data_IF_589547972075
#
_entry.id   IF_589547972075
#
_cell.length_a   1.000
_cell.length_b   1.000
_cell.length_c   1.000
_cell.angle_alpha   90.00
_cell.angle_beta   90.00
_cell.angle_gamma   90.00
#
_symmetry.space_group_name_H-M   'P 1'
#
loop_
_entity.id
_entity.type
_entity.pdbx_description
1 polymer ?
#
# COMPACT_ATOMS: atom_id res chain seq x y z
N UNK A 1 -12.60 -9.15 -11.89
CA UNK A 1 -12.22 -9.47 -12.84
C UNK A 1 -10.39 -8.60 -12.47
N UNK A 2 -10.79 -7.60 -12.47
CA UNK A 2 -9.06 -6.66 -12.35
C UNK A 2 -8.34 -7.19 -11.53
N UNK A 3 -8.57 -8.12 -9.98
CA UNK A 3 -8.24 -8.54 -8.99
C UNK A 3 -7.75 -9.87 -8.83
N UNK A 4 -7.56 -10.41 -9.96
CA UNK A 4 -7.91 -11.91 -10.21
C UNK A 4 -7.09 -12.00 -11.01
N UNK A 5 -5.69 -12.90 -11.72
CA UNK A 5 -5.04 -13.40 -12.31
C UNK A 5 -5.88 -14.31 -13.27
N UNK A 6 -7.19 -15.23 -12.71
CA UNK A 6 -8.09 -16.29 -13.37
C UNK A 6 -8.86 -15.62 -14.28
N UNK A 7 -9.29 -14.61 -14.44
CA UNK A 7 -10.23 -13.85 -15.30
C UNK A 7 -9.52 -13.07 -16.22
N UNK A 8 -8.45 -13.12 -16.62
CA UNK A 8 -7.96 -12.18 -17.67
C UNK A 8 -8.92 -12.14 -18.94
N UNK A 9 -9.44 -13.96 -19.53
CA UNK A 9 -10.50 -13.61 -20.38
C UNK A 9 -11.26 -12.05 -20.65
N UNK A 10 -11.69 -11.86 -19.31
CA UNK A 10 -12.97 -10.54 -19.07
C UNK A 10 -12.35 -9.41 -19.53
N UNK A 11 -11.11 -9.49 -19.52
CA UNK A 11 -10.58 -7.54 -19.86
C UNK A 11 -11.07 -6.54 -20.43
N UNK A 12 -11.92 -7.19 -22.37
CA UNK A 12 -11.98 -6.52 -22.45
C UNK A 12 -13.39 -5.87 -22.40
N UNK A 13 -14.50 -7.04 -21.74
CA UNK A 13 -15.19 -6.81 -20.92
C UNK A 13 -15.64 -5.45 -19.72
N UNK A 14 -14.12 -5.65 -19.06
CA UNK A 14 -14.34 -5.12 -17.74
C UNK A 14 -14.45 -3.55 -18.61
N UNK A 15 -13.02 -3.30 -19.26
CA UNK A 15 -12.83 -2.27 -20.17
C UNK A 15 -14.39 -1.64 -20.54
N UNK A 16 -14.63 -1.95 -21.85
CA UNK A 16 -16.35 -1.36 -21.80
C UNK A 16 -16.75 -1.63 -20.78
N UNK A 17 -16.96 -1.78 -19.79
CA UNK A 17 -17.89 -1.72 -18.53
C UNK A 17 -17.25 -0.68 -17.96
N UNK A 18 -16.11 -0.28 -18.10
CA UNK A 18 -15.68 1.11 -17.31
C UNK A 18 -16.13 2.32 -18.17
N UNK A 19 -15.96 2.17 -19.73
CA UNK A 19 -15.87 2.84 -20.81
C UNK A 19 -17.17 3.29 -20.73
N UNK A 20 -18.33 2.69 -20.73
CA UNK A 20 -19.64 2.50 -20.08
C UNK A 20 -20.29 3.40 -19.38
N UNK A 21 -19.25 3.14 -17.88
CA UNK A 21 -19.55 4.00 -16.85
C UNK A 21 -18.88 5.21 -17.08
N UNK A 22 -18.06 5.69 -17.21
CA UNK A 22 -17.35 6.49 -17.41
C UNK A 22 -18.40 8.12 -18.32
N UNK A 23 -18.83 7.40 -19.63
CA UNK A 23 -19.91 7.99 -20.29
C UNK A 23 -21.00 8.14 -20.47
N UNK A 24 -21.83 7.44 -19.11
CA UNK A 24 -22.63 7.55 -18.69
C UNK A 24 -22.85 8.32 -17.49
N UNK A 25 -21.56 8.34 -16.57
CA UNK A 25 -21.41 9.84 -15.67
C UNK A 25 -21.31 10.60 -15.99
N UNK A 26 -20.49 11.13 -17.30
CA UNK A 26 -20.68 12.70 -17.78
C UNK A 26 -21.79 12.82 -17.93
N UNK A 27 -22.56 12.10 -18.66
CA UNK A 27 -24.02 12.14 -19.06
C UNK A 27 -24.84 13.06 -18.10
N UNK A 28 -25.08 12.04 -16.74
CA UNK A 28 -26.27 12.17 -15.96
C UNK A 28 -25.61 13.66 -15.00
N UNK A 29 -24.21 13.58 -14.67
CA UNK A 29 -23.91 14.87 -13.74
C UNK A 29 -22.97 15.87 -14.59
N UNK A 30 -22.63 15.69 -15.91
CA UNK A 30 -21.61 16.61 -16.43
C UNK A 30 -20.35 17.08 -16.42
N UNK A 31 -19.79 17.39 -17.32
CA UNK A 31 -18.50 17.08 -17.81
C UNK A 31 -17.54 17.90 -16.25
N UNK A 32 -18.39 19.21 -15.50
CA UNK A 32 -18.20 20.05 -14.31
C UNK A 32 -17.52 18.45 -13.04
N UNK A 33 -17.92 17.57 -13.23
CA UNK A 33 -17.72 16.43 -12.34
C UNK A 33 -16.66 15.52 -13.55
N UNK A 34 -16.88 15.59 -13.78
CA UNK A 34 -15.84 14.64 -14.70
C UNK A 34 -13.99 15.03 -14.12
N UNK A 35 -14.05 14.61 -12.83
CA UNK A 35 -12.37 14.36 -12.03
C UNK A 35 -11.60 13.59 -12.83
N UNK A 36 -10.21 13.88 -12.37
CA UNK A 36 -9.12 13.02 -12.94
C UNK A 36 -9.48 11.55 -12.56
N UNK A 37 -9.68 11.21 -11.21
CA UNK A 37 -10.34 9.77 -10.88
C UNK A 37 -11.12 9.16 -11.50
N UNK A 38 -12.19 9.69 -12.01
CA UNK A 38 -13.49 8.83 -13.00
C UNK A 38 -12.94 8.77 -14.50
N UNK A 39 -12.01 9.57 -14.77
CA UNK A 39 -11.61 9.42 -16.29
C UNK A 39 -9.99 8.36 -15.97
N UNK A 40 -9.26 8.63 -14.88
CA UNK A 40 -8.41 7.39 -15.09
C UNK A 40 -9.16 6.12 -14.60
N UNK A 41 -10.08 5.81 -14.24
CA UNK A 41 -10.92 4.48 -14.54
C UNK A 41 -10.69 3.76 -16.08
N UNK A 42 -10.75 4.51 -17.25
CA UNK A 42 -10.06 4.02 -18.34
C UNK A 42 -9.16 3.07 -18.38
N UNK A 43 -7.94 3.61 -17.66
CA UNK A 43 -6.60 2.93 -17.61
C UNK A 43 -6.55 1.83 -16.39
N UNK A 44 -7.17 1.56 -15.93
CA UNK A 44 -7.51 0.33 -15.51
C UNK A 44 -7.25 -1.18 -15.88
N UNK A 45 -7.32 -1.14 -17.01
CA UNK A 45 -7.30 -2.10 -17.87
C UNK A 45 -5.78 -2.19 -18.38
N UNK A 46 -5.38 -1.37 -18.76
CA UNK A 46 -3.81 -1.32 -19.41
C UNK A 46 -2.67 -1.30 -18.00
N UNK A 47 -3.20 -1.07 -17.01
CA UNK A 47 -2.61 -0.98 -15.53
C UNK A 47 -2.65 -2.67 -15.67
N UNK A 48 -3.76 -3.35 -15.69
CA UNK A 48 -3.93 -4.63 -15.19
C UNK A 48 -2.87 -5.10 -15.99
N UNK A 49 -2.76 -4.93 -17.77
CA UNK A 49 -1.91 -5.29 -18.86
C UNK A 49 -0.56 -5.72 -18.31
N UNK A 50 0.10 -4.28 -17.67
CA UNK A 50 0.99 -3.71 -17.44
C UNK A 50 1.69 -4.72 -16.55
N UNK A 51 0.83 -4.81 -15.32
CA UNK A 51 1.32 -5.00 -13.31
C UNK A 51 0.37 -6.35 -13.09
N UNK A 52 -0.27 -6.74 -14.28
CA UNK A 52 -1.43 -8.01 -13.62
C UNK A 52 -2.04 -7.65 -12.77
N UNK A 53 -2.67 -8.35 -11.60
CA UNK A 53 -3.90 -8.15 -10.90
C UNK A 53 -3.69 -6.82 -10.51
N UNK A 54 -4.64 -5.91 -9.59
CA UNK A 54 -4.04 -4.26 -9.22
C UNK A 54 -3.57 -4.50 -7.74
N UNK A 55 -4.20 -5.36 -6.88
CA UNK A 55 -3.42 -5.58 -6.00
C UNK A 55 -1.69 -5.39 -6.02
N UNK A 56 -1.06 -5.70 -7.15
CA UNK A 56 0.55 -5.97 -7.18
C UNK A 56 1.03 -4.37 -7.61
N UNK A 57 -0.11 -3.50 -7.86
CA UNK A 57 0.11 -2.07 -8.72
C UNK A 57 -0.46 -1.33 -6.94
N UNK A 58 -1.09 -1.55 -6.27
CA UNK A 58 -1.41 -1.09 -5.16
C UNK A 58 -0.99 -0.16 -4.09
N UNK A 59 -1.59 1.05 -3.43
CA UNK A 59 -0.74 1.36 -2.32
C UNK A 59 -1.04 0.89 -1.02
N UNK A 60 -2.43 -0.16 -0.97
CA UNK A 60 -2.91 -0.93 0.58
C UNK A 60 -1.95 -1.09 1.18
N UNK A 61 -0.73 -2.44 0.79
CA UNK A 61 0.86 -2.50 1.89
C UNK A 61 1.31 -1.38 2.05
N UNK A 62 1.55 -0.40 1.26
CA UNK A 62 1.88 0.96 1.97
C UNK A 62 1.59 1.84 2.90
N UNK A 63 0.12 1.67 2.58
CA UNK A 63 -0.89 2.11 3.83
C UNK A 63 -1.03 1.60 4.93
N UNK A 64 -0.78 0.72 4.76
CA UNK A 64 -0.78 -0.34 6.21
C UNK A 64 0.50 -0.29 7.01
N UNK A 65 1.88 0.33 6.39
CA UNK A 65 3.12 0.10 6.92
C UNK A 65 3.29 1.68 7.33
N UNK A 66 2.38 2.72 6.83
CA UNK A 66 2.68 4.40 7.18
C UNK A 66 1.82 4.60 8.28
N UNK A 67 0.95 3.70 8.71
CA UNK A 67 0.67 3.56 10.36
C UNK A 67 1.94 3.18 11.32
N UNK A 68 2.60 2.26 11.24
CA UNK A 68 3.70 2.23 11.59
C UNK A 68 4.95 3.50 11.66
N UNK A 69 5.05 3.55 10.82
CA UNK A 69 5.93 5.14 10.60
C UNK A 69 5.32 5.72 10.92
N UNK A 70 4.11 6.53 10.86
CA UNK A 70 3.92 7.40 11.91
C UNK A 70 3.41 7.20 13.45
N UNK A 71 4.00 6.04 13.53
CA UNK A 71 4.22 6.29 15.53
C UNK A 71 5.33 6.51 15.80
N UNK A 72 6.39 6.15 14.88
CA UNK A 72 8.17 6.61 15.24
C UNK A 72 7.97 8.04 15.10
N UNK A 73 6.76 8.82 14.52
CA UNK A 73 7.24 10.51 14.66
C UNK A 73 6.70 11.13 15.54
N UNK A 74 6.95 12.00 16.56
CA UNK A 74 6.72 12.69 17.81
C UNK A 74 5.80 14.14 17.13
N UNK A 75 6.67 14.64 16.01
CA UNK A 75 6.23 16.42 16.04
C UNK A 75 6.97 16.14 14.42
N UNK A 76 6.71 16.91 13.51
CA UNK A 76 6.28 17.14 12.04
C UNK A 76 7.62 17.91 11.21
N UNK A 77 8.70 17.64 12.48
CA UNK A 77 10.07 18.59 12.22
C UNK A 77 11.01 16.92 12.22
N UNK A 78 11.62 17.32 10.55
CA UNK A 78 12.69 16.40 10.66
C UNK A 78 12.47 14.64 10.33
N UNK A 79 11.06 14.05 9.56
CA UNK A 79 10.47 12.72 10.12
C UNK A 79 11.18 11.64 9.44
N UNK A 80 12.25 11.98 8.40
CA UNK A 80 13.18 10.77 8.34
C UNK A 80 14.18 10.46 9.31
N UNK A 81 14.30 11.89 9.76
CA UNK A 81 15.75 11.68 11.23
C UNK A 81 15.01 10.61 12.17
N UNK A 82 13.84 11.14 12.69
CA UNK A 82 13.22 10.82 13.39
C UNK A 82 12.79 9.28 13.47
N UNK A 83 12.26 9.00 12.03
CA UNK A 83 12.04 7.30 12.18
C UNK A 83 13.71 6.68 11.87
N UNK A 84 14.64 7.24 11.48
CA UNK A 84 15.94 6.36 11.26
C UNK A 84 16.10 6.37 12.73
N UNK A 85 16.40 7.27 13.41
CA UNK A 85 17.17 7.53 15.03
C UNK A 85 16.14 6.21 15.92
N UNK A 86 14.67 6.36 15.71
CA UNK A 86 13.48 5.42 16.20
C UNK A 86 14.22 4.07 15.76
N UNK A 87 14.02 3.49 14.76
CA UNK A 87 14.65 2.24 13.61
C UNK A 87 15.82 1.85 14.84
N UNK A 88 16.76 2.73 14.82
CA UNK A 88 17.89 2.32 15.40
C UNK A 88 18.20 2.17 17.02
N UNK A 89 16.77 2.82 17.98
CA UNK A 89 16.63 2.42 18.96
C UNK A 89 15.98 1.15 19.32
N UNK A 90 15.27 1.24 18.47
CA UNK A 90 14.30 -0.36 18.50
C UNK A 90 15.17 -1.52 18.48
N UNK A 91 16.41 -1.72 17.47
CA UNK A 91 17.39 -2.50 17.14
C UNK A 91 18.30 -2.88 18.25
N UNK A 92 18.64 -1.65 18.71
CA UNK A 92 19.54 -1.67 19.79
C UNK A 92 18.86 -2.42 20.86
N UNK A 93 17.76 -2.19 21.32
CA UNK A 93 17.12 -2.87 22.30
C UNK A 93 16.51 -4.02 22.19
N UNK A 94 16.77 -4.40 20.97
CA UNK A 94 16.38 -6.08 20.79
C UNK A 94 17.44 -6.66 20.80
N UNK A 95 18.59 -6.18 20.39
CA UNK A 95 19.86 -7.28 21.09
C UNK A 95 20.15 -7.20 22.49
N UNK A 96 19.83 -5.85 23.14
CA UNK A 96 20.16 -6.17 24.16
C UNK A 96 19.12 -7.11 24.89
N UNK A 97 18.28 -7.28 24.77
CA UNK A 97 17.51 -8.50 25.40
C UNK A 97 17.52 -9.77 24.88
N UNK A 98 18.20 -10.26 23.77
CA UNK A 98 18.85 -11.12 23.13
C UNK A 98 19.80 -11.52 24.18
N UNK A 99 20.71 -10.57 24.29
CA UNK A 99 21.70 -11.43 25.07
C UNK A 99 21.34 -11.30 26.42
N UNK A 100 20.50 -10.57 26.83
CA UNK A 100 19.99 -10.66 28.52
C UNK A 100 19.47 -12.82 28.57
N UNK A 101 18.93 -12.58 27.55
CA UNK A 101 18.48 -14.53 27.80
C UNK A 101 19.20 -15.61 27.49
N UNK A 102 20.60 -14.63 26.51
CA UNK A 102 21.71 -15.98 26.58
C UNK A 102 22.24 -16.05 27.99
N UNK A 103 22.85 -14.82 28.70
CA UNK A 103 22.82 -14.85 30.21
C UNK A 103 22.11 -15.23 30.78
N UNK A 104 21.26 -14.93 30.66
CA UNK A 104 20.22 -16.49 31.97
C UNK A 104 19.93 -17.66 31.85
N UNK A 105 20.41 -18.18 30.54
CA UNK A 105 20.44 -19.55 30.37
C UNK A 105 21.61 -19.73 30.51
N UNK A 106 22.51 -19.03 30.61
CA UNK A 106 24.17 -19.88 31.28
C UNK A 106 24.16 -19.90 33.05
N UNK A 107 23.43 -19.11 33.46
CA UNK A 107 23.35 -18.89 35.04
C UNK A 107 22.30 -19.83 35.68
N UNK A 108 21.83 -20.54 34.48
CA UNK A 108 20.64 -21.13 35.26
C UNK A 108 20.89 -23.07 35.61
N UNK A 109 22.02 -23.20 35.32
CA UNK A 109 22.51 -24.53 34.98
C UNK A 109 23.87 -24.93 36.69
N UNK A 110 23.39 -24.58 37.46
CA UNK A 110 23.88 -25.33 38.83
C UNK A 110 22.88 -25.36 39.45
#
# INVERSE_FOLDING_TARGET
ILLSSDHCKYLEYAYQLLEYFVKTFQKIYGITFMSHNVHGLLHLVEDYKLYGPLDNCSCFYFENYMKYLKRMLRKNDKPLQQVVNRYKEICDNENITYNNYDQLNFTTNE
#
